data_IF_145924860316
#
_entry.id   IF_145924860316
#
_cell.length_a   1.000
_cell.length_b   1.000
_cell.length_c   1.000
_cell.angle_alpha   90.00
_cell.angle_beta   90.00
_cell.angle_gamma   90.00
#
_symmetry.space_group_name_H-M   'P 1'
#
loop_
_entity.id
_entity.type
_entity.pdbx_description
1 polymer ?
#
# COMPACT_ATOMS: atom_id res chain seq x y z
N UNK A 1 -28.29 2.33 -7.24
CA UNK A 1 -27.32 0.96 -7.61
C UNK A 1 -27.94 -0.09 -8.34
N UNK A 2 -27.76 -0.45 -9.47
CA UNK A 2 -28.10 -1.25 -10.12
C UNK A 2 -27.46 -2.57 -9.90
N UNK A 3 -28.18 -3.50 -9.28
CA UNK A 3 -27.29 -5.09 -8.84
C UNK A 3 -27.51 -5.53 -10.46
N UNK A 4 -25.98 -5.28 -11.10
CA UNK A 4 -25.57 -5.88 -12.13
C UNK A 4 -24.32 -5.33 -13.08
N UNK A 5 -24.59 -3.94 -12.62
CA UNK A 5 -23.39 -2.82 -13.05
C UNK A 5 -22.37 -3.34 -12.51
N UNK A 6 -20.80 -3.77 -13.32
CA UNK A 6 -19.34 -3.27 -12.44
C UNK A 6 -19.16 -1.98 -12.38
N UNK A 7 -18.41 -1.95 -11.26
CA UNK A 7 -17.77 -0.41 -10.78
C UNK A 7 -16.90 0.14 -11.99
N UNK A 8 -16.79 0.60 -12.94
CA UNK A 8 -16.00 1.81 -13.83
C UNK A 8 -14.78 1.93 -13.01
N UNK A 9 -14.63 1.96 -11.68
CA UNK A 9 -13.50 2.65 -11.41
C UNK A 9 -13.39 1.91 -9.93
N UNK A 10 -12.09 1.76 -9.27
CA UNK A 10 -12.30 1.41 -7.87
C UNK A 10 -11.29 2.47 -7.34
N UNK A 11 -11.80 3.09 -6.01
CA UNK A 11 -11.69 4.45 -5.24
C UNK A 11 -10.91 3.76 -3.84
N UNK A 12 -9.47 3.38 -3.72
CA UNK A 12 -8.86 2.76 -2.76
C UNK A 12 -8.24 3.46 -2.39
N UNK A 13 -8.36 4.05 -0.71
CA UNK A 13 -7.69 4.30 0.13
C UNK A 13 -6.53 3.85 0.52
N UNK A 14 -4.92 4.12 -0.02
CA UNK A 14 -3.82 4.16 0.34
C UNK A 14 -3.49 4.98 1.19
N UNK A 15 -3.03 3.81 2.17
CA UNK A 15 -2.16 4.38 3.84
C UNK A 15 -0.86 3.80 3.69
N UNK A 16 -0.02 4.75 3.73
CA UNK A 16 1.58 4.54 3.86
C UNK A 16 2.35 4.96 5.28
N UNK A 17 2.57 4.00 5.76
CA UNK A 17 3.71 3.75 7.16
C UNK A 17 4.94 3.86 6.92
N UNK A 18 5.97 4.13 7.88
CA UNK A 18 7.23 3.55 8.17
C UNK A 18 7.27 2.10 8.45
N UNK A 19 8.32 1.72 8.09
CA UNK A 19 8.60 -0.10 8.57
C UNK A 19 8.55 -0.36 9.77
N UNK A 20 8.78 0.67 10.72
CA UNK A 20 8.92 0.46 12.16
C UNK A 20 7.87 0.78 12.68
N UNK A 21 7.04 1.35 12.06
CA UNK A 21 6.05 1.98 13.21
C UNK A 21 4.98 2.25 12.54
N UNK A 22 3.76 1.33 12.56
CA UNK A 22 2.52 1.15 12.00
C UNK A 22 1.21 2.48 12.24
N UNK A 23 1.82 3.16 12.93
CA UNK A 23 1.09 4.51 13.55
C UNK A 23 1.89 5.79 12.93
N UNK A 24 2.96 5.74 12.92
CA UNK A 24 3.87 6.31 11.97
C UNK A 24 3.13 7.05 10.44
N UNK A 25 2.25 7.21 10.26
CA UNK A 25 1.85 7.27 9.24
C UNK A 25 2.48 8.37 7.99
N UNK A 26 2.72 7.87 7.17
CA UNK A 26 4.05 9.38 5.96
C UNK A 26 2.73 9.91 4.63
N UNK A 27 1.58 9.05 4.56
CA UNK A 27 0.90 8.98 3.73
C UNK A 27 -0.40 8.74 3.84
N UNK A 28 -1.70 9.17 3.31
CA UNK A 28 -3.10 8.70 3.16
C UNK A 28 -3.49 9.54 1.75
N UNK A 29 -3.86 8.77 0.57
CA UNK A 29 -4.01 9.21 -0.31
C UNK A 29 -5.42 8.36 -1.10
N UNK A 30 -6.22 8.90 -1.32
CA UNK A 30 -7.30 7.85 -2.01
C UNK A 30 -7.01 8.11 -3.87
N UNK A 31 -6.35 6.42 -4.22
CA UNK A 31 -6.43 6.46 -5.51
C UNK A 31 -7.02 6.14 -6.59
N UNK A 32 -7.90 6.05 -7.62
CA UNK A 32 -8.44 5.91 -8.49
C UNK A 32 -7.88 5.02 -9.56
N UNK A 33 -8.12 4.15 -9.71
CA UNK A 33 -8.03 2.87 -10.27
C UNK A 33 -9.36 2.29 -11.35
N UNK A 34 -9.26 2.65 -12.52
CA UNK A 34 -9.91 2.48 -13.68
C UNK A 34 -9.87 0.44 -13.41
N UNK A 35 -11.50 0.08 -13.96
CA UNK A 35 -11.30 -1.70 -13.87
C UNK A 35 -11.09 -1.71 -15.03
N UNK A 36 -10.64 -0.81 -16.29
CA UNK A 36 -9.93 -1.68 -17.55
C UNK A 36 -8.52 -1.95 -17.20
N UNK A 37 -7.80 -0.80 -15.94
CA UNK A 37 -6.35 -1.26 -15.98
C UNK A 37 -5.83 -2.25 -16.01
N UNK A 38 -4.51 -2.46 -16.71
CA UNK A 38 -3.62 -4.01 -17.20
C UNK A 38 -3.27 -3.96 -16.19
N UNK A 39 -2.41 -3.17 -15.48
CA UNK A 39 -1.52 -2.83 -14.45
C UNK A 39 -1.87 -1.49 -13.07
N UNK A 40 -3.35 -2.19 -12.80
CA UNK A 40 -3.66 -1.35 -11.71
C UNK A 40 -2.21 -1.23 -10.58
N UNK A 41 -0.98 -1.94 -10.52
CA UNK A 41 0.00 -1.48 -9.63
C UNK A 41 0.99 -0.80 -9.86
N UNK A 42 1.07 -0.14 -11.16
CA UNK A 42 1.93 1.38 -11.53
C UNK A 42 1.72 2.76 -10.81
N UNK A 43 0.33 2.53 -9.96
CA UNK A 43 0.48 4.07 -10.33
C UNK A 43 0.94 4.42 -8.64
N UNK A 44 1.28 3.21 -7.56
CA UNK A 44 1.40 3.62 -6.27
C UNK A 44 3.08 3.65 -6.13
N UNK A 45 3.41 2.57 -7.01
CA UNK A 45 5.31 2.55 -6.24
C UNK A 45 5.74 3.56 -7.01
N UNK A 46 5.64 4.36 -7.88
CA UNK A 46 6.34 5.14 -8.92
C UNK A 46 6.16 6.95 -7.76
N UNK A 47 5.43 6.56 -7.32
CA UNK A 47 5.23 8.02 -6.10
C UNK A 47 5.77 8.37 -5.33
N UNK A 48 6.23 6.73 -4.65
CA UNK A 48 6.67 6.98 -3.51
C UNK A 48 8.51 6.73 -3.27
N UNK A 49 9.02 6.29 -4.59
CA UNK A 49 10.45 6.29 -4.68
C UNK A 49 11.35 7.09 -3.79
N UNK A 50 11.14 8.30 -3.56
CA UNK A 50 12.42 8.82 -3.32
C UNK A 50 12.06 9.01 -1.49
N UNK A 51 11.37 8.36 -1.34
CA UNK A 51 11.05 8.90 0.31
C UNK A 51 12.06 7.88 1.90
N UNK A 52 12.02 6.72 1.39
CA UNK A 52 12.41 6.19 2.54
C UNK A 52 13.89 5.41 2.12
N UNK A 53 15.07 5.31 2.41
CA UNK A 53 16.31 4.67 2.44
C UNK A 53 15.91 3.45 3.90
N UNK A 54 15.10 3.86 4.06
CA UNK A 54 14.59 3.33 5.75
C UNK A 54 12.88 2.08 5.82
N UNK A 55 12.79 1.88 4.47
CA UNK A 55 11.47 1.27 3.97
C UNK A 55 10.41 1.78 4.42
N UNK A 56 9.14 1.12 3.33
CA UNK A 56 7.62 1.25 3.68
C UNK A 56 6.42 0.52 3.74
N UNK A 57 5.79 0.56 5.01
CA UNK A 57 4.44 -0.44 4.71
C UNK A 57 3.44 0.26 4.18
N UNK A 58 2.20 -0.49 3.35
CA UNK A 58 1.16 -0.19 2.98
C UNK A 58 0.76 -0.64 3.35
N UNK A 59 -0.71 0.05 4.05
CA UNK A 59 -2.08 -0.72 4.17
C UNK A 59 -2.05 -1.50 5.90
N UNK A 60 -1.53 -0.64 6.76
CA UNK A 60 -0.90 -0.73 7.83
C UNK A 60 -2.30 -1.33 9.06
N UNK A 61 -2.11 -1.96 10.01
CA UNK A 61 -3.27 -2.86 10.31
C UNK A 61 -4.66 -3.18 9.72
N UNK A 62 -4.18 -3.67 8.51
CA UNK A 62 -4.87 -4.36 7.30
C UNK A 62 -6.53 -3.35 7.31
N UNK A 63 -6.39 -2.25 7.40
CA UNK A 63 -7.68 -1.81 7.61
C UNK A 63 -8.73 -1.49 6.31
N UNK A 64 -7.91 -1.92 5.41
CA UNK A 64 -8.69 -2.00 3.53
C UNK A 64 -9.01 -3.34 3.41
N UNK A 65 -9.86 -3.25 1.86
CA UNK A 65 -10.48 -4.20 1.26
C UNK A 65 -9.35 -4.60 -0.11
N UNK A 66 -7.95 -4.32 -0.39
CA UNK A 66 -7.16 -4.71 -0.68
C UNK A 66 -5.67 -5.21 -0.51
N UNK A 67 -5.04 -6.23 -1.16
CA UNK A 67 -3.75 -6.74 -1.24
C UNK A 67 -2.29 -6.00 -1.70
N UNK A 68 -1.42 -6.05 -0.95
CA UNK A 68 -0.11 -5.14 -1.45
C UNK A 68 0.82 -6.49 -1.67
N UNK A 69 1.25 -6.07 -3.11
CA UNK A 69 2.47 -7.27 -3.60
C UNK A 69 3.58 -6.36 -3.63
N UNK A 70 4.69 -6.07 -2.90
CA UNK A 70 6.03 -5.77 -2.73
C UNK A 70 6.82 -6.41 -3.16
N UNK A 71 8.00 -5.78 -3.96
CA UNK A 71 9.33 -5.72 -4.56
C UNK A 71 10.00 -7.01 -3.30
N UNK A 72 10.83 -7.78 -3.95
CA UNK A 72 11.51 -8.65 -2.69
C UNK A 72 12.30 -7.85 -1.71
N UNK A 73 13.14 -6.74 -2.28
CA UNK A 73 14.28 -6.19 -1.37
C UNK A 73 13.20 -5.53 -0.23
N UNK A 74 11.82 -4.21 -0.96
CA UNK A 74 11.08 -4.07 0.27
C UNK A 74 10.48 -4.86 1.20
N UNK A 75 10.19 -6.55 1.17
CA UNK A 75 9.63 -7.27 1.72
C UNK A 75 10.84 -8.00 2.82
N UNK A 76 11.83 -8.01 2.61
CA UNK A 76 12.83 -8.41 3.25
C UNK A 76 12.73 -7.33 4.41
N UNK A 77 13.58 -5.85 4.19
CA UNK A 77 13.07 -5.07 5.21
C UNK A 77 12.01 -4.64 6.28
N UNK A 78 10.81 -5.18 5.43
CA UNK A 78 9.50 -5.53 6.45
C UNK A 78 9.50 -6.90 7.54
N UNK A 79 10.31 -7.93 6.63
CA UNK A 79 10.50 -9.31 7.51
C UNK A 79 11.23 -9.01 8.48
N UNK A 80 12.82 -8.40 8.34
CA UNK A 80 13.60 -7.90 8.94
C UNK A 80 13.34 -7.10 10.44
N UNK A 81 12.11 -6.10 10.05
CA UNK A 81 11.30 -5.12 10.86
C UNK A 81 10.66 -5.79 12.06
N UNK A 82 9.74 -6.91 11.30
CA UNK A 82 8.67 -7.86 11.92
C UNK A 82 9.77 -8.62 12.73
N UNK A 83 10.77 -9.58 13.18
CA UNK A 83 11.62 -9.83 13.51
C UNK A 83 12.47 -9.51 14.60
N UNK A 84 12.69 -7.94 14.05
CA UNK A 84 13.67 -7.00 15.60
C UNK A 84 12.51 -7.20 16.52
N UNK A 85 11.43 -7.46 16.34
CA UNK A 85 10.41 -6.93 17.10
C UNK A 85 9.96 -5.71 17.55
N UNK A 86 10.22 -4.63 16.39
CA UNK A 86 10.24 -3.15 16.27
C UNK A 86 9.11 -2.99 15.56
N UNK A 87 8.14 -3.66 15.25
CA UNK A 87 6.73 -3.22 14.79
C UNK A 87 5.49 -3.48 16.36
N UNK A 88 5.16 -2.31 16.63
CA UNK A 88 3.78 -2.46 17.28
C UNK A 88 2.86 -3.36 16.90
#
# INVERSE_FOLDING_TARGET
>A
MRIGEQPQQWCIPIIVCTVEDSERLLLRKVVDIPSSASNPWEVICSQYHPVSSHGIRLKPNAVGFYSVLYEPAIMNTIMEAISSGTVP
#
